data_IF_736659700166
#
_entry.id   IF_736659700166
#
_cell.length_a   1.000
_cell.length_b   1.000
_cell.length_c   1.000
_cell.angle_alpha   90.00
_cell.angle_beta   90.00
_cell.angle_gamma   90.00
#
_symmetry.space_group_name_H-M   'P 1'
#
loop_
_entity.id
_entity.type
_entity.pdbx_description
1 polymer ?
#
# COMPACT_ATOMS: atom_id res chain seq x y z
N UNK A 1 1.93 -21.20 28.05
CA UNK A 1 1.37 -20.10 27.95
C UNK A 1 2.11 -19.56 26.66
N UNK A 2 1.76 -19.28 25.56
CA UNK A 2 2.94 -19.08 24.54
C UNK A 2 3.39 -17.74 24.62
N UNK A 3 4.01 -17.19 24.03
CA UNK A 3 4.25 -15.78 24.03
C UNK A 3 3.50 -14.88 23.21
N UNK A 4 2.98 -15.12 22.51
CA UNK A 4 1.85 -14.77 21.49
C UNK A 4 0.44 -13.97 22.42
N UNK A 5 0.32 -15.00 23.26
CA UNK A 5 -0.99 -14.78 24.26
C UNK A 5 -0.31 -13.85 25.68
N UNK A 6 0.58 -13.73 25.34
CA UNK A 6 1.05 -12.87 27.09
C UNK A 6 0.24 -11.59 26.77
N UNK A 7 0.12 -11.05 26.03
CA UNK A 7 -0.87 -9.78 25.58
C UNK A 7 -2.28 -9.93 25.96
N UNK A 8 -2.79 -10.94 25.67
CA UNK A 8 -4.47 -11.10 25.75
C UNK A 8 -4.42 -11.31 27.62
N UNK A 9 -3.26 -12.22 28.09
CA UNK A 9 -3.73 -12.24 29.44
C UNK A 9 -3.51 -10.64 30.27
N UNK A 10 -2.47 -10.14 29.79
CA UNK A 10 -2.10 -8.46 30.26
C UNK A 10 -3.31 -7.75 30.40
N UNK A 11 -4.00 -8.05 29.11
CA UNK A 11 -5.17 -7.21 28.57
C UNK A 11 -6.93 -7.19 29.16
N UNK A 12 -6.88 -8.77 29.33
CA UNK A 12 -7.75 -9.50 30.14
C UNK A 12 -7.50 -8.75 31.65
N UNK A 13 -6.45 -8.77 32.29
CA UNK A 13 -6.03 -8.79 33.52
C UNK A 13 -6.36 -6.91 34.15
N UNK A 14 -5.96 -6.55 33.19
CA UNK A 14 -6.22 -4.53 32.97
C UNK A 14 -7.52 -4.31 33.08
N UNK A 15 -8.73 -5.17 32.52
CA UNK A 15 -10.17 -5.06 32.21
C UNK A 15 -10.94 -4.62 31.64
N UNK A 16 -11.97 -3.57 31.89
CA UNK A 16 -13.12 -3.92 30.75
C UNK A 16 -12.49 -2.53 30.01
N UNK A 17 -11.58 -1.40 30.71
CA UNK A 17 -11.06 -0.26 29.82
C UNK A 17 -10.09 -0.86 28.58
N UNK A 18 -9.60 -1.59 29.13
CA UNK A 18 -8.37 -1.79 27.83
C UNK A 18 -9.27 -2.75 26.53
N UNK A 19 -9.90 -3.29 27.04
CA UNK A 19 -10.74 -4.25 26.34
C UNK A 19 -11.53 -3.40 25.32
N UNK A 20 -12.78 -2.65 25.45
CA UNK A 20 -12.74 -1.25 24.64
C UNK A 20 -12.21 -0.72 24.19
N UNK A 21 -11.35 -0.25 24.29
CA UNK A 21 -9.78 0.10 23.32
C UNK A 21 -9.26 -0.84 22.44
N UNK A 22 -8.84 -1.96 22.84
CA UNK A 22 -8.80 -2.99 22.05
C UNK A 22 -9.71 -3.25 20.91
N UNK A 23 -11.15 -3.34 20.93
CA UNK A 23 -12.03 -3.33 20.26
C UNK A 23 -12.43 -2.60 18.91
N UNK A 24 -12.16 -0.86 19.61
CA UNK A 24 -12.01 0.00 18.49
C UNK A 24 -10.66 -0.14 17.92
N UNK A 25 -9.89 -0.43 18.43
CA UNK A 25 -8.79 -0.44 17.52
C UNK A 25 -8.32 -1.29 16.68
N UNK A 26 -9.19 -2.98 16.79
CA UNK A 26 -9.26 -3.96 15.81
C UNK A 26 -10.41 -3.05 14.64
N UNK A 27 -11.21 -2.95 15.12
CA UNK A 27 -11.86 -2.15 14.06
C UNK A 27 -11.21 -1.16 12.82
N UNK A 28 -10.55 -0.40 13.29
CA UNK A 28 -9.79 0.92 12.92
C UNK A 28 -8.74 0.09 11.84
N UNK A 29 -8.07 -1.18 12.44
CA UNK A 29 -7.10 -1.72 11.55
C UNK A 29 -7.50 -2.69 10.77
N UNK A 30 -8.80 -3.43 10.88
CA UNK A 30 -9.38 -3.90 9.68
C UNK A 30 -9.75 -2.86 8.63
N UNK A 31 -10.15 -1.82 8.93
CA UNK A 31 -10.84 -0.83 7.87
C UNK A 31 -9.76 -0.36 6.87
N UNK A 32 -8.81 0.15 7.37
CA UNK A 32 -7.27 0.52 7.33
C UNK A 32 -6.73 -0.51 6.09
N UNK A 33 -7.10 -2.04 6.64
CA UNK A 33 -6.34 -3.14 5.78
C UNK A 33 -7.33 -3.42 4.21
N UNK A 34 -8.57 -2.68 4.48
CA UNK A 34 -9.43 -3.54 3.25
C UNK A 34 -8.92 -2.17 2.59
N UNK A 35 -9.01 -0.71 2.86
CA UNK A 35 -8.38 0.60 2.14
C UNK A 35 -6.97 -0.07 1.81
N UNK A 36 -6.10 -0.57 1.89
CA UNK A 36 -4.69 -0.70 1.56
C UNK A 36 -5.16 -1.53 0.65
N UNK A 37 -6.04 -3.04 0.58
CA UNK A 37 -6.43 -3.69 -0.24
C UNK A 37 -6.91 -3.37 -1.61
N UNK A 38 -7.76 -2.11 -1.50
CA UNK A 38 -7.97 -1.77 -2.27
C UNK A 38 -7.12 -0.70 -3.21
N UNK A 39 -6.57 -0.03 -2.42
CA UNK A 39 -5.44 0.42 -3.21
C UNK A 39 -4.45 -0.31 -4.12
N UNK A 40 -3.98 -1.53 -3.76
CA UNK A 40 -3.25 -2.33 -4.30
C UNK A 40 -4.06 -3.25 -5.80
N UNK A 41 -5.34 -3.49 -5.45
CA UNK A 41 -6.18 -3.83 -6.59
C UNK A 41 -6.88 -3.03 -7.63
N UNK A 42 -6.36 -1.39 -7.76
CA UNK A 42 -6.67 -0.51 -8.38
C UNK A 42 -5.17 -0.17 -9.09
N UNK A 43 -3.98 -0.29 -8.64
CA UNK A 43 -3.31 0.51 -9.08
C UNK A 43 -1.72 -0.91 -9.42
N UNK A 44 -1.33 -0.56 -10.67
CA UNK A 44 -0.15 -0.88 -11.25
C UNK A 44 0.66 0.66 -10.64
N UNK A 45 2.36 0.49 -11.57
CA UNK A 45 3.27 1.08 -11.12
C UNK A 45 2.92 2.53 -11.24
N UNK A 46 2.72 3.16 -10.04
CA UNK A 46 2.80 4.54 -10.14
C UNK A 46 3.67 5.22 -10.84
N UNK A 47 4.81 5.14 -10.90
CA UNK A 47 5.54 5.52 -11.99
C UNK A 47 5.39 5.75 -13.56
N UNK A 48 4.59 4.35 -13.59
CA UNK A 48 4.31 4.33 -15.18
C UNK A 48 2.77 4.62 -15.48
N UNK A 49 1.82 5.04 -14.75
CA UNK A 49 0.56 6.05 -14.47
C UNK A 49 1.00 7.42 -14.79
N UNK A 50 2.03 7.90 -14.23
CA UNK A 50 2.27 9.38 -14.23
C UNK A 50 2.82 9.57 -15.54
N UNK A 51 3.77 9.34 -16.11
CA UNK A 51 4.22 9.15 -17.73
C UNK A 51 3.13 8.79 -18.47
N UNK A 52 2.27 7.60 -18.50
CA UNK A 52 1.40 8.00 -19.29
C UNK A 52 0.24 9.71 -19.25
N UNK A 53 0.22 9.51 -18.03
CA UNK A 53 -0.67 10.76 -17.50
C UNK A 53 -0.14 12.21 -18.05
N UNK A 54 1.25 12.43 -18.34
CA UNK A 54 1.94 13.66 -18.65
C UNK A 54 2.18 13.62 -19.92
N UNK A 55 2.20 12.26 -20.42
CA UNK A 55 2.45 11.93 -22.26
C UNK A 55 0.97 12.44 -22.81
N UNK A 56 -0.34 11.43 -22.35
CA UNK A 56 -1.31 12.15 -22.84
C UNK A 56 -1.74 13.43 -22.71
N UNK A 57 -1.57 14.21 -21.65
CA UNK A 57 -1.77 15.81 -21.50
C UNK A 57 -0.77 16.52 -22.43
N UNK A 58 0.02 15.67 -22.79
CA UNK A 58 0.93 17.18 -23.45
C UNK A 58 0.79 16.36 -25.65
N UNK A 59 0.39 15.47 -25.63
CA UNK A 59 -0.70 15.04 -27.10
C UNK A 59 -1.36 15.76 -26.96
N UNK A 60 -2.84 15.86 -26.43
CA UNK A 60 -4.02 16.71 -26.24
C UNK A 60 -3.53 18.00 -26.36
N UNK A 61 -2.87 18.67 -25.42
CA UNK A 61 -2.22 20.30 -25.64
C UNK A 61 -1.70 20.03 -27.00
N UNK A 62 -1.07 19.15 -27.38
CA UNK A 62 -0.15 20.12 -29.30
C UNK A 62 -1.19 19.85 -29.71
N UNK A 63 -2.07 18.89 -29.85
CA UNK A 63 -3.66 19.15 -30.64
C UNK A 63 -4.19 19.95 -30.70
N UNK A 64 -4.92 20.08 -29.48
CA UNK A 64 -5.65 21.12 -29.36
C UNK A 64 -5.08 22.43 -29.99
N UNK A 65 -3.76 22.69 -29.39
CA UNK A 65 -3.09 24.03 -29.44
C UNK A 65 -3.20 24.14 -31.29
N UNK A 66 -3.27 23.21 -32.49
CA UNK A 66 -2.94 23.55 -33.32
C UNK A 66 -4.40 23.75 -34.11
N UNK A 67 -5.65 23.87 -33.27
CA UNK A 67 -6.70 24.59 -33.79
C UNK A 67 -7.13 23.47 -35.17
N UNK A 68 -7.20 22.42 -35.40
CA UNK A 68 -7.31 21.90 -37.03
C UNK A 68 -8.54 21.94 -37.29
N UNK A 69 -8.98 22.51 -38.63
CA UNK A 69 -10.54 22.30 -38.91
C UNK A 69 -10.28 21.30 -39.71
N UNK A 70 -11.84 20.47 -40.03
CA UNK A 70 -12.64 19.44 -41.28
C UNK A 70 -12.24 19.84 -42.52
N UNK A 71 -11.41 19.34 -43.37
CA UNK A 71 -10.45 19.78 -44.18
C UNK A 71 -10.33 21.33 -45.38
N UNK A 72 -9.55 21.49 -43.71
CA UNK A 72 -8.58 22.63 -43.78
C UNK A 72 -7.06 22.29 -44.93
N UNK A 73 -6.65 21.15 -45.00
CA UNK A 73 -5.33 20.42 -45.97
C UNK A 73 -6.08 20.55 -47.34
N UNK A 74 -7.07 20.01 -47.82
CA UNK A 74 -7.50 20.18 -49.00
C UNK A 74 -7.36 21.95 -49.55
N UNK A 75 -8.25 22.72 -48.61
CA UNK A 75 -8.35 24.31 -48.62
C UNK A 75 -7.39 24.88 -49.04
N UNK A 76 -6.36 24.59 -48.06
CA UNK A 76 -4.99 24.81 -48.04
C UNK A 76 -4.17 24.52 -49.53
N UNK A 77 -4.27 23.32 -50.08
CA UNK A 77 -3.40 22.79 -50.81
C UNK A 77 -3.95 23.57 -52.37
N UNK A 78 -5.36 23.55 -52.48
CA UNK A 78 -5.91 24.46 -53.33
C UNK A 78 -5.54 25.74 -53.66
N UNK A 79 -5.45 26.55 -52.43
CA UNK A 79 -5.41 27.62 -52.59
C UNK A 79 -3.33 28.20 -53.18
N UNK A 80 -2.48 26.80 -52.04
CA UNK A 80 -1.25 26.52 -52.91
C UNK A 80 -0.78 26.59 -54.48
N UNK A 81 -2.19 25.78 -54.79
CA UNK A 81 -1.52 25.71 -56.58
C UNK A 81 -2.47 26.46 -57.05
N UNK A 82 -3.26 27.32 -56.67
CA UNK A 82 -3.44 28.62 -57.34
C UNK A 82 -1.76 29.48 -57.01
N UNK A 83 -1.57 29.85 -56.28
CA UNK A 83 -0.18 30.72 -56.05
C UNK A 83 0.93 30.34 -56.99
N UNK A 84 0.69 28.87 -56.93
CA UNK A 84 1.78 28.07 -57.77
C UNK A 84 1.73 28.26 -59.32
N UNK A 85 0.40 28.30 -60.18
CA UNK A 85 0.22 28.37 -61.20
C UNK A 85 0.45 30.23 -61.28
N UNK A 86 0.12 31.65 -60.27
CA UNK A 86 0.37 32.65 -60.62
C UNK A 86 1.39 32.87 -60.35
N UNK A 87 2.81 32.46 -59.73
CA UNK A 87 4.02 32.73 -60.00
C UNK A 87 4.23 32.28 -61.42
N UNK A 88 3.73 31.34 -62.08
CA UNK A 88 4.14 30.77 -63.47
C UNK A 88 3.31 32.19 -64.06
N UNK A 89 2.65 32.40 -64.02
CA UNK A 89 1.93 33.24 -64.82
C UNK A 89 2.51 34.70 -64.60
N UNK A 90 3.17 34.75 -63.79
CA UNK A 90 3.42 36.25 -63.46
C UNK A 90 5.31 36.32 -63.97
N UNK A 91 5.62 35.30 -63.73
CA UNK A 91 7.00 35.01 -64.26
C UNK A 91 6.96 34.90 -66.04
N UNK A 92 6.41 34.34 -66.52
CA UNK A 92 6.29 34.64 -68.10
C UNK A 92 5.63 36.22 -68.43
N UNK A 93 4.38 36.75 -67.62
CA UNK A 93 4.01 38.32 -68.24
C UNK A 93 4.89 38.88 -68.12
N UNK A 94 5.69 38.95 -67.04
CA UNK A 94 7.19 40.15 -66.81
C UNK A 94 8.28 39.73 -68.14
N UNK A 95 8.11 38.11 -68.16
CA UNK A 95 9.39 38.02 -69.22
C UNK A 95 8.46 38.66 -70.90
N UNK A 96 7.00 38.65 -71.11
CA UNK A 96 6.89 38.89 -72.35
C UNK A 96 6.77 40.69 -72.16
N UNK A 97 6.22 41.10 -71.35
CA UNK A 97 6.48 42.87 -70.92
C UNK A 97 8.22 42.86 -71.22
N UNK A 98 9.00 42.68 -70.67
CA UNK A 98 10.51 42.84 -71.20
C UNK A 98 10.59 42.79 -72.43
N UNK A 99 10.40 41.80 -72.94
CA UNK A 99 10.70 41.09 -74.58
C UNK A 99 10.40 42.18 -75.48
N UNK A 100 8.55 42.36 -74.94
CA UNK A 100 7.91 43.18 -76.09
C UNK A 100 8.15 45.01 -75.80
N UNK A 101 8.25 45.20 -74.66
CA UNK A 101 7.88 47.52 -74.37
C UNK A 101 9.59 47.33 -74.28
N UNK A 102 10.71 47.19 -74.03
CA UNK A 102 12.30 47.22 -73.52
C UNK A 102 12.62 46.55 -75.03
N UNK A 103 12.40 45.37 -75.34
CA UNK A 103 13.25 45.07 -76.51
C UNK A 103 13.11 45.12 -78.22
N UNK A 104 11.50 44.94 -78.23
CA UNK A 104 10.92 44.63 -79.22
C UNK A 104 10.38 46.37 -80.05
N UNK A 105 9.93 47.09 -79.06
CA UNK A 105 9.41 48.17 -79.35
C UNK A 105 10.26 49.29 -79.88
N UNK A 106 11.84 49.03 -79.14
CA UNK A 106 13.06 49.98 -79.37
C UNK A 106 13.69 49.35 -80.61
N UNK A 107 13.66 48.05 -80.34
CA UNK A 107 14.36 47.65 -82.09
C UNK A 107 13.52 48.02 -83.44
N UNK A 108 12.02 48.05 -83.25
CA UNK A 108 11.54 48.39 -84.30
C UNK A 108 11.76 49.75 -84.49
N UNK A 109 11.27 50.52 -83.33
CA UNK A 109 11.32 52.16 -83.36
C UNK A 109 12.78 52.25 -83.79
N UNK A 110 13.97 51.63 -83.73
CA UNK A 110 15.23 52.29 -84.14
C UNK A 110 15.11 51.64 -86.00
N UNK A 111 14.93 50.60 -86.38
CA UNK A 111 14.30 50.76 -87.88
C UNK A 111 13.15 51.54 -88.18
N UNK A 112 12.31 52.21 -87.74
CA UNK A 112 11.93 53.47 -88.15
C UNK A 112 12.33 54.78 -88.36
N UNK A 113 13.31 54.46 -87.76
CA UNK A 113 14.44 56.13 -87.78
C UNK A 113 15.18 55.72 -88.61
N UNK A 114 15.45 54.47 -89.07
CA UNK A 114 16.47 54.85 -90.14
C UNK A 114 15.89 54.43 -91.60
N UNK A 115 14.67 53.94 -91.83
CA UNK A 115 13.45 53.80 -93.13
C UNK A 115 13.48 55.29 -93.20
N UNK A 116 13.39 56.28 -91.83
CA UNK A 116 12.55 57.77 -92.46
C UNK A 116 13.54 58.62 -92.94
N UNK A 117 15.12 58.37 -92.98
CA UNK A 117 16.22 58.69 -93.65
C UNK A 117 16.31 58.83 -94.86
N UNK A 118 15.60 57.10 -95.55
CA UNK A 118 15.45 57.07 -96.82
C UNK A 118 14.36 57.20 -97.56
N UNK A 119 13.01 56.99 -97.14
CA UNK A 119 11.51 57.52 -97.75
C UNK A 119 11.27 57.98 -98.80
N UNK A 120 12.10 59.31 -98.69
CA UNK A 120 11.99 60.32 -100.31
C UNK A 120 12.64 59.40 -100.89
N UNK A 121 13.64 58.96 -101.36
CA UNK A 121 14.34 58.42 -101.89
C UNK A 121 14.02 57.73 -102.99
N UNK A 122 13.06 56.79 -102.55
CA UNK A 122 12.35 55.52 -103.13
C UNK A 122 10.67 55.50 -102.97
N UNK A 123 9.47 55.10 -103.50
CA UNK A 123 8.55 54.54 -103.40
C UNK A 123 8.30 53.40 -102.20
N UNK A 124 9.32 53.03 -102.81
CA UNK A 124 9.93 51.06 -102.17
C UNK A 124 9.80 50.95 -100.61
N UNK A 125 11.27 52.22 -100.11
CA UNK A 125 11.17 52.48 -98.41
C UNK A 125 10.24 53.08 -98.07
N UNK A 126 9.16 54.57 -98.51
CA UNK A 126 8.02 54.63 -97.84
C UNK A 126 7.11 53.39 -97.94
N UNK A 127 6.80 52.93 -98.43
CA UNK A 127 6.02 51.42 -98.34
C UNK A 127 6.08 51.09 -97.23
N UNK A 128 7.70 50.20 -97.29
CA UNK A 128 8.09 49.70 -96.41
C UNK A 128 7.84 50.21 -94.76
N UNK A 129 8.10 51.89 -94.87
CA UNK A 129 8.28 52.35 -93.86
C UNK A 129 7.01 52.56 -93.28
N UNK A 130 5.40 52.61 -93.84
CA UNK A 130 4.52 52.69 -93.64
C UNK A 130 3.74 51.30 -92.78
N UNK A 131 4.48 50.20 -93.38
CA UNK A 131 3.97 48.67 -92.85
C UNK A 131 5.06 48.69 -91.51
N UNK A 132 6.06 49.10 -90.94
CA UNK A 132 6.61 49.01 -90.07
C UNK A 132 5.94 50.08 -88.86
N UNK A 133 5.76 51.18 -89.29
CA UNK A 133 5.26 52.34 -88.51
C UNK A 133 3.37 51.55 -87.82
N UNK A 134 2.97 50.62 -88.87
CA UNK A 134 1.49 50.02 -88.36
C UNK A 134 2.04 49.29 -87.10
N UNK A 135 2.96 47.80 -87.74
CA UNK A 135 3.54 47.36 -86.59
C UNK A 135 4.02 47.67 -85.16
N UNK A 136 5.02 49.10 -85.14
CA UNK A 136 5.30 49.66 -84.11
C UNK A 136 3.97 49.68 -83.09
N UNK A 137 3.37 50.55 -83.69
CA UNK A 137 1.41 50.83 -83.01
C UNK A 137 1.00 49.62 -82.35
N UNK A 138 0.63 48.34 -83.11
CA UNK A 138 0.51 47.51 -82.41
C UNK A 138 1.24 46.49 -82.06
N UNK A 139 2.36 46.81 -81.64
CA UNK A 139 3.29 46.32 -80.21
C UNK A 139 3.36 47.42 -79.26
N UNK A 140 2.97 48.30 -79.53
CA UNK A 140 2.99 49.35 -78.20
C UNK A 140 1.28 49.03 -77.80
N UNK A 141 -0.04 48.79 -78.76
CA UNK A 141 -1.02 48.46 -78.43
C UNK A 141 -0.85 47.02 -77.37
N UNK A 142 -0.05 45.87 -77.57
CA UNK A 142 0.28 44.57 -77.25
C UNK A 142 1.16 44.70 -76.44
N UNK A 143 1.80 45.91 -76.09
CA UNK A 143 2.75 45.49 -74.95
C UNK A 143 2.18 46.58 -73.64
N UNK A 144 1.09 47.31 -73.94
CA UNK A 144 0.43 48.00 -72.66
C UNK A 144 -0.59 47.15 -72.21
N UNK A 145 -1.36 46.14 -73.40
CA UNK A 145 -1.98 44.90 -72.75
C UNK A 145 -1.52 44.15 -71.72
N UNK A 146 -0.40 43.79 -72.37
CA UNK A 146 0.63 42.76 -71.45
C UNK A 146 1.15 43.34 -70.05
N UNK A 147 1.13 44.66 -70.13
CA UNK A 147 1.27 45.57 -68.78
C UNK A 147 0.48 45.39 -67.69
N UNK A 148 -0.90 45.45 -68.23
CA UNK A 148 -2.46 45.42 -68.00
C UNK A 148 -2.35 43.99 -67.14
N UNK A 149 -2.27 43.12 -67.39
CA UNK A 149 -1.71 41.67 -66.79
C UNK A 149 -1.48 41.86 -65.57
N UNK A 150 -0.19 42.42 -65.49
CA UNK A 150 1.06 42.15 -64.42
C UNK A 150 0.33 43.12 -63.43
N UNK A 151 -0.78 43.78 -62.91
CA UNK A 151 -1.56 44.60 -61.90
C UNK A 151 -2.49 43.62 -61.24
N UNK A 152 -3.02 43.11 -62.05
CA UNK A 152 -4.00 42.19 -61.53
C UNK A 152 -3.75 40.33 -60.74
N UNK A 153 -2.57 40.34 -60.96
CA UNK A 153 -2.04 38.54 -60.04
C UNK A 153 -0.60 38.88 -59.11
N UNK A 154 -0.96 40.15 -58.19
CA UNK A 154 -0.31 40.16 -56.79
C UNK A 154 -0.77 39.64 -55.92
N UNK A 155 0.14 38.30 -55.45
CA UNK A 155 0.20 37.34 -54.71
C UNK A 155 1.06 37.79 -53.67
N UNK A 156 0.73 38.08 -52.05
CA UNK A 156 2.05 38.37 -50.99
C UNK A 156 2.70 37.56 -50.71
N UNK A 157 3.92 37.18 -50.89
CA UNK A 157 4.56 36.34 -50.22
C UNK A 157 4.49 35.75 -49.11
N UNK A 158 4.36 36.72 -47.96
CA UNK A 158 3.75 36.45 -46.83
C UNK A 158 2.75 35.51 -46.48
N UNK A 159 1.58 35.52 -47.76
CA UNK A 159 0.45 34.60 -47.82
C UNK A 159 1.10 32.99 -47.79
N UNK A 160 1.86 32.91 -49.13
CA UNK A 160 2.67 31.63 -48.97
C UNK A 160 3.21 30.81 -48.00
N UNK A 161 4.15 31.85 -47.16
CA UNK A 161 4.67 31.12 -45.88
C UNK A 161 3.92 30.63 -45.34
N UNK A 162 2.81 31.59 -44.76
CA UNK A 162 1.52 30.89 -44.20
C UNK A 162 1.33 29.41 -43.98
N UNK A 163 0.61 29.39 -45.79
CA UNK A 163 0.33 28.04 -45.78
C UNK A 163 1.08 27.37 -46.17
N UNK A 164 2.25 27.14 -46.44
CA UNK A 164 3.72 26.85 -46.44
C UNK A 164 3.85 25.85 -44.90
N UNK A 165 3.94 26.97 -43.84
CA UNK A 165 3.89 27.05 -42.66
C UNK A 165 2.74 25.96 -42.02
N UNK A 166 1.15 26.54 -42.48
CA UNK A 166 0.75 25.86 -41.46
C UNK A 166 0.33 24.01 -42.18
N UNK A 167 0.42 23.78 -43.48
CA UNK A 167 0.48 22.75 -44.08
C UNK A 167 2.00 21.28 -43.09
N UNK A 168 2.87 22.38 -43.23
CA UNK A 168 3.81 21.74 -42.58
C UNK A 168 3.21 21.30 -40.90
N UNK A 169 2.48 22.09 -40.31
CA UNK A 169 2.36 22.00 -38.87
C UNK A 169 0.70 20.47 -38.98
N UNK A 170 0.24 20.35 -40.47
CA UNK A 170 -0.32 19.67 -40.46
C UNK A 170 0.09 18.63 -40.57
N UNK A 171 1.42 18.22 -41.66
CA UNK A 171 1.80 16.87 -41.79
C UNK A 171 2.84 17.01 -41.15
N UNK A 172 3.18 17.51 -40.00
CA UNK A 172 3.94 17.04 -38.62
C UNK A 172 2.89 16.13 -37.41
N UNK A 173 1.72 16.31 -37.87
CA UNK A 173 0.58 16.31 -36.86
C UNK A 173 0.04 14.71 -37.21
N UNK A 174 0.11 14.44 -38.86
CA UNK A 174 -0.68 13.65 -39.41
C UNK A 174 1.17 12.43 -39.22
N UNK A 175 1.78 12.40 -38.96
CA UNK A 175 3.00 11.65 -39.03
C UNK A 175 2.75 11.16 -37.50
N UNK A 176 2.58 11.96 -36.72
CA UNK A 176 2.67 11.52 -35.20
C UNK A 176 0.55 11.14 -34.95
N UNK A 177 0.28 11.57 -35.23
CA UNK A 177 -1.63 11.00 -34.32
C UNK A 177 -2.50 10.40 -35.93
N UNK A 178 -2.57 10.59 -36.86
CA UNK A 178 -2.89 9.61 -38.05
C UNK A 178 -3.12 10.13 -39.30
N UNK A 179 -3.89 9.21 -40.01
CA UNK A 179 -3.75 9.60 -41.86
C UNK A 179 -4.01 10.74 -42.24
N UNK A 180 -4.81 11.63 -41.77
CA UNK A 180 -5.81 13.08 -41.67
C UNK A 180 -6.32 13.70 -40.97
N UNK A 181 -6.81 14.56 -41.14
CA UNK A 181 -7.35 15.63 -40.04
C UNK A 181 -8.14 14.72 -39.29
N UNK A 182 -9.22 14.16 -39.93
CA UNK A 182 -10.51 13.49 -38.79
C UNK A 182 -10.19 12.51 -37.91
N UNK A 183 -8.76 11.61 -38.23
CA UNK A 183 -8.53 10.70 -37.96
C UNK A 183 -7.59 11.23 -36.46
N UNK A 184 -6.53 12.62 -36.68
CA UNK A 184 -5.94 12.96 -35.53
C UNK A 184 -6.85 13.71 -34.21
N UNK A 185 -8.40 14.02 -34.90
CA UNK A 185 -9.13 14.49 -33.82
C UNK A 185 -10.32 13.55 -33.42
N UNK A 186 -10.19 12.24 -33.66
CA UNK A 186 -10.98 11.38 -33.37
C UNK A 186 -9.94 10.54 -32.59
N UNK A 187 -8.60 10.83 -32.63
CA UNK A 187 -7.59 10.61 -31.79
C UNK A 187 -7.91 10.76 -30.76
N UNK A 188 -7.89 12.75 -30.75
CA UNK A 188 -7.50 13.82 -29.82
C UNK A 188 -8.52 13.25 -29.00
N UNK A 189 -9.94 12.96 -28.85
CA UNK A 189 -10.96 12.76 -28.36
C UNK A 189 -10.87 10.94 -27.44
N UNK A 190 -10.16 10.68 -28.35
CA UNK A 190 -10.15 9.11 -28.08
C UNK A 190 -9.34 8.96 -26.10
N UNK A 191 -8.23 9.63 -26.76
CA UNK A 191 -6.93 10.32 -25.60
C UNK A 191 -7.53 10.80 -24.11
N UNK A 192 -8.21 11.81 -24.74
CA UNK A 192 -9.24 13.15 -23.88
C UNK A 192 -9.97 11.92 -22.78
N UNK A 193 -10.75 11.24 -23.86
CA UNK A 193 -11.31 10.26 -22.21
C UNK A 193 -10.60 9.36 -21.56
N UNK A 194 -9.63 9.10 -22.05
CA UNK A 194 -8.55 7.36 -21.45
C UNK A 194 -7.88 8.59 -20.27
N UNK A 195 -7.79 9.77 -20.37
CA UNK A 195 -6.94 10.83 -19.49
C UNK A 195 -8.06 11.12 -18.03
N UNK A 196 -9.36 11.64 -19.09
CA UNK A 196 -10.59 11.76 -17.68
C UNK A 196 -10.51 10.58 -16.76
N UNK A 197 -10.10 9.11 -17.17
CA UNK A 197 -10.43 7.96 -16.56
C UNK A 197 -9.76 8.03 -15.41
N UNK A 198 -8.00 8.81 -16.30
CA UNK A 198 -7.33 8.18 -15.54
C UNK A 198 -6.96 9.73 -14.28
N UNK A 199 -7.75 10.71 -14.22
CA UNK A 199 -7.50 11.87 -13.36
C UNK A 199 -8.37 11.45 -12.26
N UNK A 200 -9.68 11.02 -12.81
CA UNK A 200 -11.01 10.54 -11.18
C UNK A 200 -10.25 9.30 -10.52
N UNK A 201 -9.43 8.38 -10.86
CA UNK A 201 -8.67 7.17 -10.78
C UNK A 201 -7.43 7.86 -9.75
N UNK A 202 -7.17 9.13 -9.90
CA UNK A 202 -5.87 9.41 -8.95
C UNK A 202 -6.85 10.43 -7.79
N UNK A 203 -7.85 10.86 -8.51
CA UNK A 203 -8.15 11.61 -7.73
C UNK A 203 -9.26 10.81 -6.09
N UNK A 204 -9.79 9.67 -6.46
CA UNK A 204 -10.60 8.69 -5.75
C UNK A 204 -9.13 8.13 -5.09
N UNK A 205 -7.65 7.92 -5.42
CA UNK A 205 -6.60 7.26 -4.67
C UNK A 205 -6.39 8.03 -3.47
N UNK A 206 -6.16 9.07 -3.69
CA UNK A 206 -5.42 10.56 -3.03
C UNK A 206 -6.65 10.32 -2.02
N UNK A 207 -7.84 10.17 -1.94
CA UNK A 207 -9.09 10.81 -1.23
C UNK A 207 -8.74 9.08 -0.08
N UNK A 208 -8.52 7.87 -0.39
CA UNK A 208 -7.83 6.65 -0.26
C UNK A 208 -6.86 6.97 1.05
N UNK A 209 -5.66 7.79 0.67
CA UNK A 209 -4.34 7.66 1.05
C UNK A 209 -4.46 8.51 2.34
N UNK A 210 -5.23 9.67 1.97
CA UNK A 210 -5.96 11.04 3.03
C UNK A 210 -6.60 10.26 4.36
N UNK A 211 -7.56 9.40 3.81
CA UNK A 211 -8.17 8.86 4.73
C UNK A 211 -7.40 7.79 5.61
N UNK A 212 -7.17 7.03 5.47
CA UNK A 212 -6.17 6.17 5.86
C UNK A 212 -5.01 6.44 6.98
N UNK A 213 -4.15 8.10 6.24
CA UNK A 213 -3.52 8.78 7.20
C UNK A 213 -4.16 9.25 8.24
N UNK A 214 -5.32 9.45 8.17
CA UNK A 214 -6.31 9.93 9.27
C UNK A 214 -6.33 9.10 9.98
N UNK A 215 -7.30 7.53 9.66
CA UNK A 215 -7.69 6.27 10.49
C UNK A 215 -6.09 6.53 11.28
N UNK A 216 -4.76 5.76 10.63
CA UNK A 216 -3.56 5.48 11.25
C UNK A 216 -3.21 6.49 12.48
N UNK A 217 -3.77 8.16 12.36
CA UNK A 217 -3.52 9.06 13.45
C UNK A 217 -4.60 8.65 14.64
N UNK A 218 -5.55 8.09 14.34
CA UNK A 218 -6.62 7.75 15.68
C UNK A 218 -6.27 6.83 16.33
N UNK A 219 -5.58 5.23 15.21
CA UNK A 219 -5.02 4.32 15.93
C UNK A 219 -4.18 4.56 16.90
N UNK A 220 -2.96 5.18 16.31
CA UNK A 220 -1.76 5.70 17.33
C UNK A 220 -2.31 6.33 18.60
N UNK A 221 -3.25 7.38 18.50
CA UNK A 221 -3.53 7.92 19.71
C UNK A 221 -4.53 6.45 20.56
N UNK A 222 -5.03 5.69 20.21
CA UNK A 222 -5.63 4.53 20.92
C UNK A 222 -4.66 3.38 21.44
N UNK A 223 -3.64 2.95 20.22
CA UNK A 223 -2.25 2.63 20.99
C UNK A 223 -1.15 3.20 22.03
N UNK A 224 -1.53 4.49 22.32
CA UNK A 224 -0.93 4.60 23.46
C UNK A 224 -1.52 4.70 24.70
N UNK A 225 -3.14 4.87 24.80
CA UNK A 225 -3.71 5.07 26.01
C UNK A 225 -3.54 3.92 26.44
N UNK A 226 -3.66 2.30 25.48
CA UNK A 226 -3.35 1.30 25.39
C UNK A 226 -2.28 0.82 26.39
N UNK A 227 -1.05 1.12 25.54
CA UNK A 227 0.43 0.86 26.03
C UNK A 227 0.43 1.66 27.92
N UNK A 228 -0.10 2.64 27.94
CA UNK A 228 -0.24 3.54 29.25
C UNK A 228 -0.61 2.56 30.32
N UNK A 229 -2.01 2.33 29.98
CA UNK A 229 -2.31 0.81 30.50
C UNK A 229 -2.04 -0.38 30.96
N UNK A 230 -1.67 -0.81 29.82
CA UNK A 230 -0.52 -2.11 29.76
C UNK A 230 0.62 -1.67 31.18
N UNK A 231 1.36 -0.75 30.70
CA UNK A 231 2.38 -0.41 31.40
C UNK A 231 2.09 -0.58 33.38
N UNK A 232 1.01 0.55 33.60
CA UNK A 232 0.51 0.14 34.62
C UNK A 232 0.09 -1.19 35.53
N UNK A 233 -0.80 -2.02 34.46
CA UNK A 233 -0.91 -3.28 35.10
C UNK A 233 0.11 -4.05 34.84
N UNK A 234 1.46 -4.00 33.90
CA UNK A 234 2.21 -4.61 34.42
C UNK A 234 2.64 -4.52 35.77
N UNK A 235 3.04 -3.79 36.00
CA UNK A 235 3.69 -3.40 37.66
C UNK A 235 3.04 -3.83 38.47
N UNK A 236 1.52 -3.84 38.51
CA UNK A 236 0.26 -4.72 39.11
C UNK A 236 0.89 -6.15 39.01
N UNK A 237 0.91 -6.78 38.32
CA UNK A 237 0.95 -8.37 37.68
C UNK A 237 2.58 -8.22 38.27
N UNK A 238 3.63 -7.78 38.08
CA UNK A 238 4.94 -8.19 38.95
C UNK A 238 4.46 -8.50 40.35
N UNK A 239 4.74 -7.55 40.97
CA UNK A 239 4.18 -7.60 42.33
C UNK A 239 3.34 -8.64 42.64
N UNK A 240 2.51 -8.68 42.45
CA UNK A 240 1.28 -9.58 42.64
C UNK A 240 1.22 -11.56 42.12
N UNK A 241 2.21 -11.63 41.24
CA UNK A 241 3.11 -13.03 41.07
C UNK A 241 4.28 -12.94 41.14
N UNK A 242 5.09 -11.82 41.75
CA UNK A 242 5.85 -11.90 42.85
C UNK A 242 6.05 -12.22 44.37
N UNK A 243 4.74 -11.86 44.68
CA UNK A 243 4.02 -12.47 46.09
C UNK A 243 3.90 -13.73 46.13
N UNK A 244 3.02 -14.27 45.56
CA UNK A 244 2.41 -15.76 45.17
C UNK A 244 3.70 -16.42 44.56
N UNK A 245 4.73 -15.79 44.42
CA UNK A 245 5.71 -16.91 44.70
C UNK A 245 6.59 -17.31 45.79
N UNK A 246 6.62 -16.24 46.12
CA UNK A 246 7.10 -16.14 47.04
C UNK A 246 6.85 -16.89 48.19
N UNK A 247 5.20 -16.62 48.67
CA UNK A 247 4.35 -17.75 49.39
C UNK A 247 4.87 -19.41 48.86
N UNK A 248 4.99 -19.70 47.88
CA UNK A 248 5.40 -20.97 47.11
C UNK A 248 6.95 -21.10 47.78
N UNK A 249 7.41 -20.57 48.63
CA UNK A 249 8.79 -20.89 49.11
C UNK A 249 9.92 -20.44 47.56
N UNK A 250 9.92 -19.50 46.97
CA UNK A 250 10.39 -19.29 46.06
C UNK A 250 10.44 -17.94 46.22
N UNK A 251 11.33 -17.56 47.36
CA UNK A 251 11.81 -16.48 48.09
C UNK A 251 12.36 -15.34 46.67
N UNK A 252 13.38 -15.76 46.34
CA UNK A 252 14.48 -15.03 45.23
C UNK A 252 13.89 -15.50 43.70
N UNK A 253 12.58 -16.09 43.48
CA UNK A 253 11.98 -15.59 42.76
C UNK A 253 11.51 -14.40 42.17
N UNK A 254 11.74 -13.60 40.86
CA UNK A 254 10.81 -12.93 40.80
C UNK A 254 10.37 -12.75 39.26
N UNK A 255 9.08 -12.18 39.01
CA UNK A 255 8.09 -12.26 37.65
C UNK A 255 8.69 -10.72 37.02
N UNK A 256 8.62 -10.75 35.79
CA UNK A 256 8.67 -9.33 34.96
C UNK A 256 7.66 -9.34 33.72
N UNK A 257 6.67 -8.65 33.27
CA UNK A 257 6.24 -8.45 32.28
C UNK A 257 6.95 -7.43 31.64
N UNK A 258 7.77 -7.57 30.75
CA UNK A 258 8.50 -7.01 29.89
C UNK A 258 7.45 -6.47 27.88
N UNK A 259 7.46 -4.97 28.55
CA UNK A 259 7.09 -4.38 27.49
C UNK A 259 7.42 -4.02 26.52
N UNK A 260 7.54 -4.13 25.23
CA UNK A 260 8.59 -3.41 24.22
C UNK A 260 7.66 -2.53 23.52
N UNK A 261 8.11 -1.24 23.01
CA UNK A 261 7.53 -0.89 22.11
C UNK A 261 7.93 -1.19 20.87
N UNK A 262 6.74 -0.94 19.59
CA UNK A 262 7.22 -1.44 18.60
C UNK A 262 6.91 0.24 17.65
N UNK A 263 7.61 0.21 16.08
CA UNK A 263 7.69 1.36 15.48
C UNK A 263 6.54 1.25 14.85
N UNK A 264 6.29 0.47 14.20
CA UNK A 264 4.94 0.20 12.99
C UNK A 264 3.83 -0.57 14.25
N UNK A 265 2.67 -0.11 13.84
CA UNK A 265 1.27 -0.40 14.02
C UNK A 265 0.91 -1.52 13.84
N UNK A 266 0.74 -2.78 15.29
CA UNK A 266 0.63 -3.97 14.68
C UNK A 266 -0.85 -3.90 14.85
N UNK A 267 -1.12 -5.60 14.81
CA UNK A 267 -3.16 -6.13 14.95
C UNK A 267 -3.36 -5.47 16.56
N UNK A 268 -2.07 -5.87 17.93
CA UNK A 268 -2.08 -5.58 18.59
C UNK A 268 -2.00 -3.90 19.53
N UNK A 269 -1.82 -3.03 18.72
CA UNK A 269 -1.05 -1.36 19.10
C UNK A 269 -0.13 -1.73 18.50
N UNK A 270 0.67 -0.49 19.53
CA UNK A 270 2.25 -0.44 19.52
C UNK A 270 3.05 -1.51 20.14
N UNK A 271 2.68 -2.00 21.16
CA UNK A 271 2.99 -3.18 22.23
C UNK A 271 3.52 -4.72 21.54
N UNK A 272 4.55 -5.92 21.87
CA UNK A 272 4.80 -6.46 22.37
C UNK A 272 4.95 -7.25 23.75
N UNK A 273 4.86 -8.24 24.38
CA UNK A 273 4.45 -8.10 25.40
C UNK A 273 4.77 -9.58 25.67
N UNK A 274 6.10 -10.01 27.09
CA UNK A 274 6.53 -11.04 27.11
C UNK A 274 6.72 -10.79 29.15
N UNK A 275 6.32 -12.34 28.76
CA UNK A 275 6.76 -12.84 30.70
C UNK A 275 7.46 -13.10 30.93
N UNK A 276 8.69 -13.30 32.09
CA UNK A 276 9.95 -13.27 31.97
C UNK A 276 10.04 -13.62 33.37
N UNK A 277 10.50 -14.62 34.47
CA UNK A 277 11.23 -14.84 35.50
C UNK A 277 12.45 -15.00 35.54
N UNK A 278 12.86 -14.83 36.97
CA UNK A 278 14.42 -15.08 37.12
C UNK A 278 13.92 -16.14 38.58
N UNK A 279 14.65 -17.12 38.78
CA UNK A 279 14.74 -18.88 39.64
C UNK A 279 15.18 -18.07 41.05
N UNK A 280 16.07 -17.81 40.68
CA UNK A 280 17.05 -17.51 41.85
C UNK A 280 17.51 -15.48 41.89
N UNK A 281 18.81 -15.55 42.98
CA UNK A 281 18.84 -14.09 43.00
C UNK A 281 20.42 -14.17 42.10
N UNK A 282 21.02 -14.66 41.52
CA UNK A 282 22.20 -14.36 40.61
C UNK A 282 21.61 -14.54 39.06
N UNK A 283 20.54 -14.83 39.07
CA UNK A 283 20.18 -14.95 37.26
C UNK A 283 19.41 -14.26 37.13
N UNK A 284 19.66 -13.66 35.47
CA UNK A 284 19.19 -13.11 34.39
C UNK A 284 17.24 -13.47 34.08
N UNK A 285 16.76 -12.56 33.87
CA UNK A 285 15.24 -12.80 33.29
C UNK A 285 15.39 -13.39 32.03
N UNK A 286 14.75 -14.67 32.14
CA UNK A 286 14.23 -15.77 30.91
C UNK A 286 12.63 -15.74 30.23
N UNK A 287 12.89 -15.96 29.45
CA UNK A 287 11.05 -16.60 29.20
C UNK A 287 10.77 -17.42 29.90
N UNK A 288 9.38 -17.63 30.37
CA UNK A 288 9.00 -19.09 30.95
C UNK A 288 8.90 -20.39 29.86
N UNK A 289 9.59 -20.42 29.05
CA UNK A 289 9.26 -21.89 28.70
C UNK A 289 11.00 -22.22 28.57
N UNK A 290 11.94 -21.22 28.93
CA UNK A 290 13.18 -21.42 29.32
C UNK A 290 13.32 -22.23 30.43
N UNK A 291 12.57 -22.37 31.33
CA UNK A 291 12.97 -23.05 32.64
C UNK A 291 13.14 -24.62 32.71
N UNK A 292 14.44 -25.28 33.74
CA UNK A 292 14.02 -26.54 33.49
C UNK A 292 13.61 -27.38 33.93
N UNK A 293 13.33 -26.30 35.47
CA UNK A 293 13.13 -27.13 36.43
C UNK A 293 11.79 -27.73 35.93
N UNK A 294 10.79 -29.37 36.32
CA UNK A 294 9.72 -29.51 35.67
C UNK A 294 8.84 -28.96 37.21
N UNK A 295 9.47 -28.79 38.77
CA UNK A 295 8.80 -28.79 40.11
C UNK A 295 8.83 -27.16 40.06
N UNK A 296 9.66 -26.65 39.69
CA UNK A 296 10.21 -24.94 39.95
C UNK A 296 8.90 -24.35 38.65
N UNK A 297 9.06 -24.87 37.46
CA UNK A 297 7.77 -24.71 35.85
C UNK A 297 6.56 -24.90 36.75
N UNK A 298 6.23 -26.02 37.38
CA UNK A 298 4.73 -26.32 38.06
C UNK A 298 4.38 -25.28 39.18
N UNK A 299 5.12 -24.69 39.94
CA UNK A 299 5.22 -23.87 41.07
C UNK A 299 4.36 -22.33 40.16
N UNK A 300 5.16 -22.15 39.47
CA UNK A 300 5.49 -20.92 38.64
C UNK A 300 4.18 -20.51 38.30
N UNK A 301 3.79 -21.64 37.29
CA UNK A 301 2.94 -21.85 36.60
C UNK A 301 1.06 -21.78 37.74
N UNK A 302 1.39 -22.23 38.72
CA UNK A 302 0.49 -22.83 39.83
C UNK A 302 0.33 -21.01 40.54
N UNK A 303 1.37 -19.96 40.86
CA UNK A 303 1.45 -18.41 40.98
C UNK A 303 0.62 -17.42 40.01
N UNK A 304 1.23 -17.81 38.87
CA UNK A 304 0.55 -17.19 37.85
C UNK A 304 -0.92 -17.63 37.60
N UNK A 305 -1.18 -18.69 37.33
CA UNK A 305 -2.98 -18.97 37.31
C UNK A 305 -3.86 -18.78 38.51
N UNK A 306 -2.81 -18.71 39.74
CA UNK A 306 -3.54 -18.15 40.86
C UNK A 306 -4.33 -16.17 40.45
N UNK A 307 -3.10 -15.65 39.71
CA UNK A 307 -3.37 -14.21 40.12
C UNK A 307 -4.42 -13.98 38.68
N UNK A 308 -4.40 -15.24 37.58
CA UNK A 308 -4.90 -15.12 36.47
C UNK A 308 -6.73 -15.62 36.23
N UNK A 309 -6.96 -16.16 37.98
CA UNK A 309 -7.72 -17.04 38.08
C UNK A 309 -9.37 -16.61 37.18
N UNK A 310 -9.24 -14.80 37.56
CA UNK A 310 -10.48 -14.53 37.31
C UNK A 310 -10.94 -13.86 35.77
N UNK A 311 -9.71 -14.13 34.83
CA UNK A 311 -9.65 -14.01 33.40
C UNK A 311 -8.80 -14.83 32.69
N UNK A 312 -8.87 -16.27 33.15
CA UNK A 312 -7.83 -17.62 32.27
C UNK A 312 -9.36 -18.51 32.42
N UNK A 313 -9.39 -18.90 30.76
CA UNK A 313 -10.77 -19.34 30.52
C UNK A 313 -10.84 -21.11 29.95
N UNK A 314 -8.92 -21.35 30.90
CA UNK A 314 -8.89 -22.71 30.60
C UNK A 314 -9.70 -23.74 31.75
N UNK A 315 -10.34 -24.39 31.46
CA UNK A 315 -11.53 -25.27 32.26
C UNK A 315 -11.01 -26.37 33.56
N UNK A 316 -9.73 -26.71 32.66
CA UNK A 316 -8.69 -27.71 33.35
C UNK A 316 -7.38 -27.23 33.07
N UNK A 317 -6.71 -27.65 35.03
CA UNK A 317 -5.35 -27.41 34.93
C UNK A 317 -5.00 -28.71 35.44
N UNK A 318 -3.99 -28.95 34.83
CA UNK A 318 -3.09 -30.77 35.67
C UNK A 318 -1.32 -30.06 36.13
N UNK A 319 -1.45 -30.52 36.89
CA UNK A 319 -0.14 -30.29 37.80
C UNK A 319 0.48 -31.58 37.96
N UNK A 320 2.05 -31.36 37.49
CA UNK A 320 2.70 -32.85 37.79
C UNK A 320 4.08 -32.26 38.13
N UNK A 321 4.35 -33.31 39.10
CA UNK A 321 5.60 -32.59 39.95
C UNK A 321 5.63 -31.56 40.75
N UNK A 322 4.21 -31.15 40.68
CA UNK A 322 4.54 -29.50 41.88
C UNK A 322 5.09 -29.99 43.11
N UNK A 323 5.21 -30.95 43.62
CA UNK A 323 5.57 -30.88 44.88
C UNK A 323 7.44 -31.87 45.04
N UNK A 324 7.75 -31.71 43.93
CA UNK A 324 9.49 -31.75 43.72
C UNK A 324 10.27 -30.72 44.40
N UNK A 325 11.19 -31.28 45.78
CA UNK A 325 11.95 -30.43 45.94
C UNK A 325 11.38 -29.38 46.86
N UNK A 326 10.56 -29.71 47.56
CA UNK A 326 10.11 -28.91 48.80
C UNK A 326 9.11 -29.61 50.11
N UNK A 327 9.57 -29.04 50.99
CA UNK A 327 8.98 -29.37 52.36
C UNK A 327 7.93 -29.59 52.89
N UNK A 328 7.56 -30.08 53.81
CA UNK A 328 6.22 -29.95 54.13
C UNK A 328 5.48 -29.08 54.70
N UNK A 329 5.58 -27.83 54.87
CA UNK A 329 5.52 -26.32 55.02
C UNK A 329 5.07 -25.71 53.95
N UNK A 330 6.22 -25.81 52.36
CA UNK A 330 5.66 -25.79 51.63
C UNK A 330 4.66 -26.72 50.52
N UNK A 331 4.60 -27.95 50.99
CA UNK A 331 3.94 -28.13 50.74
C UNK A 331 1.96 -28.00 51.12
N UNK A 332 1.87 -27.61 52.52
CA UNK A 332 0.51 -27.42 52.98
C UNK A 332 0.29 -25.92 51.72
N UNK A 333 1.13 -24.76 51.61
CA UNK A 333 1.02 -23.53 51.11
C UNK A 333 0.60 -23.91 49.54
N UNK A 334 1.33 -24.82 49.23
CA UNK A 334 1.25 -25.28 47.59
C UNK A 334 -0.50 -26.16 47.46
N UNK A 335 -1.03 -26.98 48.86
CA UNK A 335 -1.84 -27.45 48.50
C UNK A 335 -3.16 -26.54 49.19
N UNK A 336 -3.07 -25.53 49.53
CA UNK A 336 -4.01 -24.64 49.66
C UNK A 336 -4.24 -23.56 48.71
N UNK A 337 -3.36 -22.96 47.66
CA UNK A 337 -3.16 -22.27 46.50
C UNK A 337 -3.88 -23.07 45.49
N UNK A 338 -3.71 -24.94 45.43
CA UNK A 338 -4.40 -25.77 44.57
C UNK A 338 -5.71 -25.55 44.78
N UNK A 339 -6.17 -25.45 46.25
CA UNK A 339 -7.30 -25.83 47.00
C UNK A 339 -8.62 -24.04 46.68
N UNK A 340 -7.56 -23.33 46.37
CA UNK A 340 -8.38 -21.82 46.19
C UNK A 340 -8.63 -21.76 44.52
N UNK A 341 -7.41 -22.23 43.23
CA UNK A 341 -8.12 -22.25 42.52
C UNK A 341 -9.32 -23.20 42.19
N UNK A 342 -9.01 -24.16 42.33
CA UNK A 342 -10.08 -25.36 42.50
C UNK A 342 -11.76 -24.82 42.27
N UNK A 343 -11.99 -23.75 43.13
CA UNK A 343 -13.31 -23.15 43.49
C UNK A 343 -13.82 -22.77 41.38
N UNK A 344 -12.72 -22.58 40.73
CA UNK A 344 -12.99 -21.80 39.06
C UNK A 344 -12.18 -22.93 38.39
N UNK A 345 -11.09 -23.64 38.16
CA UNK A 345 -11.33 -24.68 37.87
C UNK A 345 -11.08 -26.27 38.11
N UNK A 346 -11.53 -26.74 37.19
CA UNK A 346 -10.89 -28.54 37.87
C UNK A 346 -9.54 -28.45 37.80
N UNK A 347 -9.29 -28.90 38.84
CA UNK A 347 -7.66 -29.11 39.25
C UNK A 347 -7.24 -30.96 39.16
N UNK A 348 -6.35 -31.05 38.35
CA UNK A 348 -6.02 -32.64 38.62
C UNK A 348 -4.23 -32.27 38.99
N UNK A 349 -3.94 -33.14 40.35
CA UNK A 349 -2.71 -33.01 40.70
C UNK A 349 -2.26 -34.15 41.31
N UNK A 350 -0.91 -34.58 40.49
CA UNK A 350 -0.10 -35.68 40.55
C UNK A 350 1.14 -35.41 42.01
N UNK A 351 0.58 -35.90 43.22
CA UNK A 351 1.68 -35.80 44.43
C UNK A 351 1.43 -37.35 45.04
N UNK A 352 2.77 -37.10 45.92
CA UNK A 352 3.63 -38.29 46.89
C UNK A 352 3.63 -37.25 48.13
N UNK A 353 2.79 -36.09 48.40
CA UNK A 353 3.01 -35.42 49.60
C UNK A 353 1.74 -35.38 50.61
N UNK A 354 1.44 -35.77 51.61
CA UNK A 354 0.28 -36.12 52.17
C UNK A 354 -0.81 -34.47 52.57
N UNK A 355 0.00 -33.44 52.68
CA UNK A 355 -0.61 -32.63 52.65
C UNK A 355 -1.28 -31.91 51.78
N UNK A 356 -0.83 -32.31 50.32
CA UNK A 356 -1.79 -32.01 49.09
C UNK A 356 -2.73 -32.91 48.70
N UNK A 357 -2.45 -34.00 48.62
CA UNK A 357 -3.54 -35.00 48.59
C UNK A 357 -4.74 -34.89 49.57
N UNK A 358 -4.52 -34.99 51.05
CA UNK A 358 -5.28 -34.64 52.17
C UNK A 358 -6.58 -33.53 51.41
N UNK A 359 -6.06 -32.63 51.01
CA UNK A 359 -6.64 -31.40 50.29
C UNK A 359 -7.94 -31.26 48.92
N UNK A 360 -7.04 -32.56 48.25
CA UNK A 360 -8.16 -33.27 46.98
C UNK A 360 -9.62 -33.70 47.66
N UNK A 361 -10.51 -33.21 46.70
CA UNK A 361 -11.93 -33.70 47.09
C UNK A 361 -12.29 -34.69 46.33
N UNK A 362 -11.40 -35.59 45.24
CA UNK A 362 -11.58 -37.15 44.68
C UNK A 362 -10.12 -37.11 44.68
N UNK A 363 -10.01 -38.46 45.62
CA UNK A 363 -8.76 -38.69 45.87
C UNK A 363 -8.59 -39.86 45.04
N UNK A 364 -7.55 -40.19 43.92
CA UNK A 364 -7.28 -41.74 42.95
C UNK A 364 -5.94 -42.03 43.22
N UNK A 365 -5.48 -43.88 43.51
CA UNK A 365 -4.64 -44.29 43.95
C UNK A 365 -4.26 -44.92 42.74
N UNK A 366 -3.13 -45.08 41.82
CA UNK A 366 -2.40 -45.31 41.19
C UNK A 366 -1.32 -46.46 41.28
N UNK A 367 -1.46 -47.23 40.87
CA UNK A 367 -0.54 -48.89 41.38
C UNK A 367 -0.21 -49.15 40.02
N UNK A 368 1.20 -49.11 40.15
CA UNK A 368 2.02 -50.49 38.89
C UNK A 368 1.83 -51.92 39.21
N UNK A 369 1.31 -52.63 38.23
CA UNK A 369 1.30 -53.86 38.53
C UNK A 369 1.80 -54.50 37.52
N UNK A 370 2.50 -55.91 37.50
CA UNK A 370 2.90 -56.12 36.58
C UNK A 370 1.72 -57.79 36.13
N UNK A 371 1.47 -57.43 34.98
CA UNK A 371 0.29 -58.49 34.60
C UNK A 371 1.04 -59.48 33.30
N UNK A 372 1.45 -60.68 33.60
CA UNK A 372 2.08 -61.71 32.10
C UNK A 372 3.30 -60.81 32.12
N UNK A 373 4.02 -59.94 32.60
CA UNK A 373 5.56 -59.87 31.55
C UNK A 373 5.64 -58.13 31.32
N UNK A 374 4.00 -57.68 31.66
CA UNK A 374 3.70 -56.25 30.92
C UNK A 374 3.38 -55.30 32.43
N UNK A 375 3.90 -54.34 32.43
CA UNK A 375 2.99 -52.98 33.31
C UNK A 375 2.24 -52.92 32.99
N UNK A 376 1.16 -53.13 34.02
CA UNK A 376 -0.35 -52.36 33.87
C UNK A 376 -0.43 -51.57 35.09
N UNK A 377 -0.84 -50.24 34.35
CA UNK A 377 -1.21 -48.87 35.54
C UNK A 377 -2.72 -49.00 35.87
N UNK A 378 -3.00 -49.21 37.09
CA UNK A 378 -4.37 -49.23 37.61
C UNK A 378 -4.61 -47.77 38.73
N UNK A 379 -5.77 -47.55 37.99
CA UNK A 379 -6.28 -46.65 38.96
C UNK A 379 -7.62 -46.23 39.38
N UNK A 380 -7.41 -46.43 40.85
CA UNK A 380 -8.43 -46.69 41.64
C UNK A 380 -9.10 -45.11 42.55
N UNK A 381 -10.46 -44.88 42.05
CA UNK A 381 -11.11 -43.91 43.42
C UNK A 381 -11.34 -44.12 44.55
N UNK A 382 -10.58 -43.95 45.36
CA UNK A 382 -10.12 -43.96 47.06
C UNK A 382 -12.21 -43.88 47.62
N UNK A 383 -12.77 -43.80 48.60
CA UNK A 383 -13.73 -44.24 49.69
C UNK A 383 -12.90 -42.96 50.68
N UNK A 384 -13.56 -42.29 51.69
CA UNK A 384 -13.38 -41.54 52.70
C UNK A 384 -12.60 -42.74 53.66
N UNK A 385 -12.67 -43.73 54.22
CA UNK A 385 -11.47 -44.92 55.14
C UNK A 385 -10.20 -45.19 54.08
N UNK A 386 -10.36 -45.22 53.07
CA UNK A 386 -9.36 -45.51 51.77
C UNK A 386 -8.21 -44.35 51.80
N UNK A 387 -9.10 -43.64 52.15
CA UNK A 387 -8.16 -41.83 51.77
C UNK A 387 -7.66 -41.53 52.57
N UNK A 388 -8.23 -42.02 54.12
CA UNK A 388 -7.33 -41.97 55.41
C UNK A 388 -6.37 -42.93 55.64
N UNK A 389 -6.38 -44.14 55.08
CA UNK A 389 -4.90 -45.12 55.07
C UNK A 389 -4.04 -44.68 53.95
N UNK A 390 -4.86 -43.77 53.08
CA UNK A 390 -3.20 -43.79 51.81
C UNK A 390 -2.70 -42.20 52.42
N UNK A 391 -3.23 -41.44 53.07
CA UNK A 391 -2.69 -40.78 53.74
C UNK A 391 -1.81 -41.31 54.88
N UNK A 392 -2.31 -41.91 55.23
CA UNK A 392 -1.52 -42.14 56.53
C UNK A 392 0.02 -42.50 56.03
N UNK A 393 -0.12 -43.99 54.88
CA UNK A 393 1.14 -44.25 54.30
C UNK A 393 1.89 -43.61 53.64
N UNK A 394 1.44 -42.20 52.71
CA UNK A 394 2.38 -41.39 52.22
C UNK A 394 2.59 -40.39 53.48
N UNK A 395 2.54 -39.94 54.98
CA UNK A 395 2.72 -39.51 55.62
C UNK A 395 4.01 -40.14 56.62
N UNK A 396 4.29 -41.41 56.68
CA UNK A 396 4.76 -41.98 57.62
C UNK A 396 5.30 -43.38 57.45
N UNK A 397 4.83 -43.88 55.83
CA UNK A 397 5.28 -44.95 55.19
C UNK A 397 4.79 -46.28 55.68
N UNK A 398 4.01 -46.15 57.21
CA UNK A 398 3.58 -47.20 57.39
C UNK A 398 1.89 -46.55 58.36
N UNK A 399 1.17 -47.71 58.68
CA UNK A 399 -0.49 -47.46 58.98
C UNK A 399 -0.36 -48.36 60.57
N UNK A 400 -0.36 -46.96 61.06
CA UNK A 400 -0.57 -46.79 62.85
C UNK A 400 -1.54 -45.99 63.21
N UNK A 401 -1.96 -46.51 64.39
CA UNK A 401 -2.71 -45.47 65.00
C UNK A 401 -2.88 -44.00 65.39
N UNK A 402 -1.41 -43.79 65.15
CA UNK A 402 -0.85 -42.48 65.80
C UNK A 402 -1.04 -41.99 63.99
N UNK A 403 -0.52 -42.63 62.76
CA UNK A 403 -0.65 -41.97 61.49
C UNK A 403 -1.74 -41.69 61.22
N UNK A 404 -2.85 -42.76 61.46
CA UNK A 404 -4.70 -42.68 60.75
C UNK A 404 -4.45 -41.15 61.94
N UNK A 405 -4.29 -41.03 63.22
CA UNK A 405 -5.04 -39.63 63.34
C UNK A 405 -4.15 -38.59 62.74
N UNK A 406 -3.35 -38.50 62.44
CA UNK A 406 -2.50 -37.23 61.64
C UNK A 406 -3.36 -37.14 60.41
N UNK A 407 -3.30 -37.88 59.95
CA UNK A 407 -4.34 -37.97 58.36
C UNK A 407 -5.56 -37.49 58.53
N UNK A 408 -6.03 -38.10 59.59
CA UNK A 408 -7.71 -37.33 59.79
C UNK A 408 -7.49 -35.66 60.56
N UNK A 409 -6.33 -35.61 60.69
CA UNK A 409 -6.12 -34.16 60.88
C UNK A 409 -5.44 -33.28 60.21
N UNK A 410 -5.06 -33.81 59.12
CA UNK A 410 -4.52 -33.13 57.91
C UNK A 410 -5.58 -33.11 56.53
N UNK A 411 -6.90 -33.92 56.66
CA UNK A 411 -7.89 -33.61 56.00
C UNK A 411 -9.11 -32.98 56.24
N UNK A 412 -9.01 -32.24 57.85
CA UNK A 412 -9.80 -31.33 58.78
C UNK A 412 -11.32 -31.91 58.65
#
# INVERSE_FOLDING_TARGET
MEKETHIEYLDKFAGTEIQKLAKEYSTLYEKIAELKQELKRNYGDEKEKQRKLDLLKYQVNEIESAKLLPNEEEELNAKRQIMLNSELIMENIKSADYNVNEVAIEAVNTAVRGLEKIAELDNKYSNVLEELRNTYYELEESGRDIASLNEDNCFEEEDRTKIEERLDLIFSLKRKYGSNIEEILEYCDKIKKELYEIENLEEYTNKIKKEIKELEQKMLAIAEKMNDIREKTAKILDEKITNELSDLEMKSAKFQVKIEKETELNKNGINTVEFLIKTNAGDTYKPLIKIASGGEMSRIMLGIKKVLADVDEVPVLVFDEIDTGISGVAANKVAEKLKAISSKHQVLCITHLAPIAAKGNNNYYINKQEENGRAKTKVTKLNKEQKIKEIARIASGEITEVSLKHAESLIG
#
